data_IF_105171760673
#
_entry.id   IF_105171760673
#
_cell.length_a   1.000
_cell.length_b   1.000
_cell.length_c   1.000
_cell.angle_alpha   90.00
_cell.angle_beta   90.00
_cell.angle_gamma   90.00
#
_symmetry.space_group_name_H-M   'P 1'
#
loop_
_entity.id
_entity.type
_entity.pdbx_description
1 polymer ?
#
# COMPACT_ATOMS: atom_id res chain seq x y z
N UNK A 1 2.82 -4.24 6.28
CA UNK A 1 2.43 -3.22 7.29
C UNK A 1 3.89 -2.34 7.24
N UNK A 2 4.50 -3.11 6.57
CA UNK A 2 5.93 -2.41 6.85
C UNK A 2 6.70 -1.40 6.24
N UNK A 3 5.50 -0.12 5.42
CA UNK A 3 5.43 0.92 4.62
C UNK A 3 6.35 0.81 3.16
N UNK A 4 6.43 0.00 2.86
CA UNK A 4 6.56 -0.42 1.43
C UNK A 4 8.01 0.07 0.59
N UNK A 5 8.94 0.34 1.71
CA UNK A 5 9.74 1.33 1.07
C UNK A 5 10.56 2.76 1.22
N UNK A 6 8.92 3.25 1.01
CA UNK A 6 8.51 4.75 1.30
C UNK A 6 8.25 5.29 2.42
N UNK A 7 7.81 4.72 3.46
CA UNK A 7 7.37 5.05 5.15
C UNK A 7 5.80 4.98 4.97
N UNK A 8 5.35 4.09 3.85
CA UNK A 8 3.78 4.67 4.15
C UNK A 8 3.36 4.34 5.14
N UNK A 9 2.30 5.01 5.37
CA UNK A 9 1.32 4.53 6.93
C UNK A 9 0.24 4.07 6.50
N UNK A 10 0.03 3.20 5.56
CA UNK A 10 -1.33 2.24 5.74
C UNK A 10 -0.47 0.91 5.46
N UNK A 11 -1.66 -0.19 5.71
CA UNK A 11 -1.18 -1.49 5.73
C UNK A 11 -1.93 -1.93 4.72
N UNK A 12 -1.64 -3.23 3.80
CA UNK A 12 -2.62 -3.82 2.72
C UNK A 12 -2.95 -4.97 3.50
N UNK A 13 -4.49 -4.88 2.48
CA UNK A 13 -5.40 -6.85 3.19
C UNK A 13 -5.96 -6.91 1.93
N UNK A 14 -6.61 -7.73 1.89
CA UNK A 14 -7.65 -8.81 1.22
C UNK A 14 -8.89 -8.32 1.77
N UNK A 15 -9.21 -7.98 2.37
CA UNK A 15 -10.77 -7.21 3.03
C UNK A 15 -11.47 -6.27 1.43
N UNK A 16 -12.56 -6.68 1.81
CA UNK A 16 -13.70 -6.85 0.34
C UNK A 16 -14.53 -5.27 0.88
N UNK A 17 -13.86 -4.53 2.17
CA UNK A 17 -14.08 -2.92 2.36
C UNK A 17 -12.54 -2.27 1.84
N UNK A 18 -11.39 -2.70 1.41
CA UNK A 18 -9.99 -2.52 0.53
C UNK A 18 -10.24 -2.45 -0.57
N UNK A 19 -10.53 -3.94 -0.94
CA UNK A 19 -10.48 -3.86 -2.85
C UNK A 19 -11.55 -4.78 -3.24
N UNK A 20 -12.50 -4.41 -4.10
CA UNK A 20 -13.72 -4.97 -4.36
C UNK A 20 -13.90 -5.05 -5.97
N UNK A 21 -14.42 -5.48 -6.79
CA UNK A 21 -15.39 -5.63 -7.93
C UNK A 21 -16.80 -5.38 -8.31
N UNK A 22 -17.41 -4.06 -8.92
CA UNK A 22 -18.65 -4.26 -8.73
C UNK A 22 -19.10 -3.91 -10.79
N UNK A 23 -20.06 -3.26 -10.77
CA UNK A 23 -20.48 -3.04 -11.88
C UNK A 23 -19.21 -1.40 -12.62
N UNK A 24 -19.04 -0.59 -11.94
CA UNK A 24 -18.34 0.33 -12.29
C UNK A 24 -16.40 0.13 -12.02
N UNK A 25 -16.29 -0.93 -11.96
CA UNK A 25 -14.87 -1.68 -12.02
C UNK A 25 -14.17 -2.38 -10.89
N UNK A 26 -12.58 -2.32 -10.68
CA UNK A 26 -12.32 -2.69 -9.63
C UNK A 26 -12.07 -1.08 -8.98
N UNK A 27 -12.10 -1.35 -7.51
CA UNK A 27 -12.10 -0.48 -6.42
C UNK A 27 -11.14 -0.61 -5.37
N UNK A 28 -10.23 0.08 -5.40
CA UNK A 28 -9.15 0.44 -4.01
C UNK A 28 -9.46 1.30 -3.23
N UNK A 29 -10.08 1.08 -2.04
CA UNK A 29 -10.50 1.83 -1.09
C UNK A 29 -9.45 1.75 0.64
N UNK A 30 -9.07 2.93 0.67
CA UNK A 30 -8.71 2.95 1.83
C UNK A 30 -9.20 3.41 3.19
N UNK A 31 -9.36 2.46 4.14
CA UNK A 31 -10.14 2.85 5.10
C UNK A 31 -9.65 2.94 6.54
N UNK A 32 -10.15 3.56 8.11
CA UNK A 32 -9.13 3.64 9.35
C UNK A 32 -9.65 2.14 9.68
N UNK A 33 -8.04 2.07 10.05
CA UNK A 33 -7.97 0.99 11.15
C UNK A 33 -8.88 0.64 11.97
N UNK A 34 -9.48 1.53 12.89
CA UNK A 34 -10.48 1.55 13.75
C UNK A 34 -12.11 1.67 13.18
N UNK A 35 -11.96 1.87 12.21
CA UNK A 35 -13.84 1.86 11.69
C UNK A 35 -13.85 0.34 10.76
N UNK A 36 -12.71 -0.25 10.72
CA UNK A 36 -12.68 -1.58 9.85
C UNK A 36 -11.92 -3.05 10.68
N UNK A 37 -11.75 -2.86 11.93
CA UNK A 37 -10.94 -3.99 12.60
C UNK A 37 -11.66 -3.41 14.07
N UNK A 38 -11.21 -4.35 14.99
CA UNK A 38 -11.65 -3.93 16.80
C UNK A 38 -10.54 -2.91 17.09
N UNK A 39 -9.92 -2.95 16.53
CA UNK A 39 -8.56 -1.84 17.47
C UNK A 39 -8.78 -0.86 17.92
N UNK A 40 -8.96 0.19 18.65
CA UNK A 40 -9.45 1.07 19.26
C UNK A 40 -8.12 2.66 18.82
N UNK A 41 -8.46 3.61 19.53
CA UNK A 41 -7.96 4.20 18.72
C UNK A 41 -6.82 4.48 19.47
N UNK A 42 -6.71 4.18 20.86
CA UNK A 42 -5.74 3.76 22.01
C UNK A 42 -4.42 2.82 21.39
N UNK A 43 -5.52 1.61 20.98
CA UNK A 43 -4.40 -0.06 21.17
C UNK A 43 -3.38 1.19 19.35
N UNK A 44 -3.41 1.79 19.03
CA UNK A 44 -2.96 2.16 17.66
C UNK A 44 -1.68 2.49 18.19
N UNK A 45 -1.63 3.28 19.40
CA UNK A 45 -0.61 3.78 19.65
C UNK A 45 0.07 2.92 20.93
N UNK A 46 -0.71 2.19 22.01
CA UNK A 46 0.11 1.28 23.06
C UNK A 46 -1.31 0.30 23.17
N UNK A 47 -0.62 -0.70 23.70
CA UNK A 47 -1.55 -2.09 24.73
C UNK A 47 -2.07 -3.06 23.64
N UNK A 48 -1.57 -2.78 22.22
CA UNK A 48 -2.05 -4.06 21.33
C UNK A 48 -0.51 -4.88 20.51
N UNK A 49 -0.97 -5.61 19.89
CA UNK A 49 0.44 -6.16 19.02
C UNK A 49 -0.55 -6.51 17.95
N UNK A 50 -0.26 -5.69 16.42
CA UNK A 50 -1.09 -6.50 15.02
C UNK A 50 0.33 -7.68 14.98
N UNK A 51 -0.70 -8.78 14.70
CA UNK A 51 -0.07 -9.71 14.17
C UNK A 51 -0.64 -10.57 13.17
N UNK A 52 0.06 -10.58 12.24
CA UNK A 52 -0.95 -11.22 10.79
C UNK A 52 0.04 -12.21 10.20
N UNK A 53 0.76 -12.70 11.30
CA UNK A 53 2.07 -13.74 10.59
C UNK A 53 1.23 -15.11 10.45
N UNK A 54 1.90 -15.74 10.12
CA UNK A 54 1.24 -17.54 9.89
C UNK A 54 1.17 -18.39 11.14
N UNK A 55 2.52 -17.71 12.36
CA UNK A 55 2.99 -18.28 12.87
C UNK A 55 2.15 -17.55 14.33
N UNK A 56 0.94 -17.60 14.84
CA UNK A 56 0.31 -17.10 15.48
C UNK A 56 -0.29 -15.90 15.46
N UNK A 57 -0.42 -15.13 14.69
CA UNK A 57 -1.61 -14.11 14.27
C UNK A 57 -2.29 -14.94 13.31
N UNK A 58 -3.40 -14.04 12.56
CA UNK A 58 -4.65 -14.48 11.62
C UNK A 58 -3.73 -15.05 10.06
N UNK A 59 -2.35 -14.78 9.74
CA UNK A 59 -2.07 -15.62 8.84
C UNK A 59 -2.47 -15.29 7.35
N UNK A 60 -2.79 -13.65 7.84
CA UNK A 60 -3.01 -13.05 6.79
C UNK A 60 -2.27 -12.73 5.50
N UNK A 61 -1.11 -12.07 6.47
CA UNK A 61 0.48 -11.57 5.72
C UNK A 61 0.60 -12.81 4.64
N UNK A 62 1.15 -12.08 3.15
CA UNK A 62 1.63 -13.02 2.61
C UNK A 62 3.06 -12.98 2.12
N UNK A 63 3.86 -11.81 2.80
CA UNK A 63 5.06 -12.19 2.95
C UNK A 63 5.44 -12.69 4.78
N UNK A 64 6.51 -13.28 4.46
CA UNK A 64 7.18 -14.45 5.69
C UNK A 64 7.99 -13.66 6.38
N UNK A 65 8.57 -11.57 6.77
CA UNK A 65 8.97 -11.14 7.32
C UNK A 65 8.31 -10.83 8.24
N UNK A 66 8.63 -11.00 9.71
CA UNK A 66 7.93 -10.36 10.86
C UNK A 66 7.60 -8.40 10.71
N UNK A 67 8.66 -8.03 10.37
CA UNK A 67 8.32 -6.76 10.56
C UNK A 67 7.35 -5.76 9.51
N UNK A 68 7.25 -6.89 8.13
CA UNK A 68 6.09 -6.86 7.24
C UNK A 68 5.13 -6.91 7.57
N UNK A 69 4.84 -7.85 8.53
CA UNK A 69 3.89 -9.06 9.20
C UNK A 69 2.83 -8.80 10.73
N UNK A 70 3.84 -7.76 11.48
CA UNK A 70 3.61 -7.61 12.64
C UNK A 70 4.39 -6.16 13.00
N UNK A 71 3.31 -5.64 13.80
CA UNK A 71 3.69 -4.21 14.51
C UNK A 71 3.44 -4.25 15.86
N UNK A 72 4.40 -3.64 16.99
CA UNK A 72 4.29 -3.42 18.30
C UNK A 72 3.99 -2.08 18.52
N UNK A 73 3.26 -1.38 18.84
CA UNK A 73 2.77 -0.17 18.62
C UNK A 73 3.58 0.60 20.32
N UNK A 74 3.94 1.51 20.66
CA UNK A 74 5.20 1.81 21.34
C UNK A 74 5.04 3.58 21.54
N UNK A 75 4.11 4.38 22.48
CA UNK A 75 4.33 5.71 22.43
C UNK A 75 5.50 6.46 22.72
N UNK A 76 6.70 5.27 23.73
CA UNK A 76 7.70 5.83 23.88
C UNK A 76 8.99 5.99 22.60
N UNK A 77 8.73 5.36 21.70
CA UNK A 77 9.44 4.67 20.93
C UNK A 77 8.71 5.41 19.61
N UNK A 78 7.66 5.75 19.45
CA UNK A 78 6.85 6.48 17.95
C UNK A 78 6.82 5.63 17.43
N UNK A 79 6.87 4.22 17.46
CA UNK A 79 5.70 3.20 17.10
C UNK A 79 4.58 3.18 17.20
N UNK A 80 4.05 3.09 15.63
CA UNK A 80 2.25 3.13 15.88
C UNK A 80 1.41 2.00 14.83
N UNK A 81 0.79 1.65 14.98
CA UNK A 81 -0.01 0.81 14.09
C UNK A 81 -0.56 1.74 13.13
N UNK A 82 -0.42 1.30 11.86
CA UNK A 82 -0.26 2.15 10.44
C UNK A 82 -1.83 2.26 10.86
N UNK A 83 -2.29 3.74 10.73
CA UNK A 83 -3.71 4.15 11.22
C UNK A 83 -4.61 3.75 10.25
N UNK A 84 -4.05 3.21 8.42
CA UNK A 84 -4.91 3.27 7.65
C UNK A 84 -5.05 1.63 7.11
N UNK A 85 -5.62 1.14 6.56
CA UNK A 85 -5.32 0.07 5.65
C UNK A 85 -6.40 0.34 3.82
N UNK A 86 -5.49 -0.36 3.27
CA UNK A 86 -5.94 0.04 1.80
C UNK A 86 -5.23 -1.72 1.15
N UNK A 87 -5.41 -1.47 -0.18
CA UNK A 87 -5.27 -2.78 -1.02
C UNK A 87 -4.05 -2.59 -2.61
N UNK A 88 -2.80 -3.47 -2.08
CA UNK A 88 -2.33 -3.27 -3.04
C UNK A 88 -1.63 -4.58 -3.89
N UNK A 89 -2.07 -4.76 -5.27
CA UNK A 89 -2.44 -5.84 -6.10
C UNK A 89 -1.16 -6.07 -7.41
N UNK A 90 -0.92 -7.16 -7.51
CA UNK A 90 0.13 -7.36 -8.33
C UNK A 90 -0.40 -8.79 -9.51
N UNK A 91 0.50 -8.89 -10.66
CA UNK A 91 0.32 -9.93 -11.27
C UNK A 91 1.79 -10.67 -11.42
N UNK A 92 1.88 -10.65 -10.28
CA UNK A 92 3.25 -11.69 -9.82
C UNK A 92 3.02 -13.42 -9.80
N UNK A 93 3.64 -13.73 -10.60
CA UNK A 93 3.27 -15.25 -11.07
C UNK A 93 1.81 -15.63 -11.59
N UNK A 94 1.29 -14.43 -12.61
CA UNK A 94 0.07 -14.84 -13.40
C UNK A 94 0.03 -14.31 -14.35
N UNK A 95 0.35 -12.89 -14.68
CA UNK A 95 0.81 -12.37 -15.70
C UNK A 95 2.43 -11.51 -16.09
N UNK A 96 3.19 -11.13 -16.82
CA UNK A 96 4.48 -10.90 -16.91
C UNK A 96 3.71 -10.56 -18.45
N UNK A 97 4.71 -9.71 -19.01
CA UNK A 97 4.51 -8.93 -20.35
C UNK A 97 5.75 -8.52 -20.69
N UNK A 98 6.43 -8.83 -22.11
CA UNK A 98 7.92 -8.24 -22.71
C UNK A 98 7.29 -7.69 -23.83
N UNK A 99 7.71 -6.20 -24.08
CA UNK A 99 6.83 -5.26 -24.70
C UNK A 99 5.83 -4.86 -25.05
N UNK A 100 5.42 -4.02 -25.85
CA UNK A 100 3.97 -4.19 -26.04
C UNK A 100 3.51 -2.91 -25.59
N UNK A 101 1.97 -2.62 -25.70
CA UNK A 101 1.25 -1.82 -24.96
C UNK A 101 0.15 -1.98 -23.54
N UNK A 102 0.69 -1.33 -22.31
CA UNK A 102 -0.51 -2.07 -21.20
C UNK A 102 -0.96 -0.41 -21.52
N UNK A 103 -2.77 -0.66 -21.15
CA UNK A 103 -3.74 0.40 -20.79
C UNK A 103 -4.39 0.00 -19.66
N UNK A 104 -4.27 1.52 -18.87
CA UNK A 104 -5.59 1.26 -17.53
C UNK A 104 -6.19 2.76 -17.70
N UNK A 105 -7.66 2.42 -17.55
CA UNK A 105 -8.67 3.17 -17.65
C UNK A 105 -9.04 3.21 -16.23
N UNK A 106 -8.66 4.13 -15.19
CA UNK A 106 -9.03 4.83 -14.08
C UNK A 106 -9.47 5.87 -13.65
N UNK A 107 -10.29 5.84 -12.78
CA UNK A 107 -10.53 7.65 -11.94
C UNK A 107 -9.75 7.24 -10.74
N UNK A 108 -8.94 8.26 -10.57
CA UNK A 108 -8.58 8.69 -9.20
C UNK A 108 -8.74 9.20 -8.17
N UNK A 109 -8.46 8.57 -6.60
CA UNK A 109 -9.11 9.04 -5.52
C UNK A 109 -9.07 10.90 -5.48
N UNK A 110 -9.94 11.19 -4.87
CA UNK A 110 -9.83 12.85 -3.91
C UNK A 110 -9.87 12.37 -2.69
N UNK A 111 -8.44 13.32 -2.00
CA UNK A 111 -8.33 13.31 -0.74
C UNK A 111 -6.78 13.89 -0.80
N UNK A 112 -7.01 14.24 1.07
CA UNK A 112 -5.47 14.47 1.33
C UNK A 112 -4.70 13.46 1.66
N UNK A 113 -3.32 12.94 1.61
CA UNK A 113 -2.47 12.22 1.74
C UNK A 113 -2.70 10.97 0.78
N UNK A 114 -3.50 10.70 -0.17
CA UNK A 114 -3.58 9.62 -1.33
C UNK A 114 -2.06 9.76 -2.08
N UNK A 115 -1.79 8.46 -2.13
CA UNK A 115 -1.04 8.27 -3.53
C UNK A 115 -1.39 7.19 -4.23
N UNK A 116 -2.41 7.29 -5.17
CA UNK A 116 -2.70 6.21 -6.31
C UNK A 116 -1.05 6.08 -7.27
N UNK A 117 -0.98 4.77 -7.12
CA UNK A 117 -0.05 4.68 -8.33
C UNK A 117 0.21 3.17 -9.45
N UNK A 118 -0.14 3.38 -10.27
CA UNK A 118 0.10 2.66 -11.24
C UNK A 118 1.56 2.34 -11.33
N UNK A 119 2.19 0.60 -11.49
CA UNK A 119 3.41 0.82 -12.02
C UNK A 119 3.86 -0.74 -12.37
N UNK A 120 5.00 -0.69 -12.83
CA UNK A 120 5.58 -2.23 -13.08
C UNK A 120 6.86 -2.54 -12.79
N UNK A 121 7.08 -3.86 -11.69
CA UNK A 121 7.88 -3.94 -11.69
C UNK A 121 8.52 -5.20 -12.48
N UNK A 122 9.70 -5.93 -12.59
CA UNK A 122 10.81 -7.08 -13.47
C UNK A 122 10.08 -8.01 -12.93
N UNK A 123 9.94 -9.25 -13.69
CA UNK A 123 9.29 -10.44 -13.22
C UNK A 123 10.79 -11.04 -12.39
N UNK A 124 11.83 -10.79 -13.12
CA UNK A 124 13.16 -11.30 -12.27
C UNK A 124 14.06 -9.90 -12.08
N UNK A 125 14.99 -10.06 -11.38
CA UNK A 125 15.81 -9.12 -10.73
C UNK A 125 17.46 -9.48 -11.34
N UNK A 126 17.13 -9.52 -12.88
CA UNK A 126 18.34 -9.67 -13.63
C UNK A 126 19.63 -8.85 -13.41
N UNK A 127 19.56 -7.78 -13.15
CA UNK A 127 20.67 -6.86 -12.46
C UNK A 127 21.20 -6.28 -11.46
N UNK A 128 20.89 -6.77 -10.67
CA UNK A 128 20.17 -6.74 -9.23
C UNK A 128 18.87 -6.22 -8.48
N UNK A 129 19.00 -6.29 -7.51
CA UNK A 129 17.62 -5.95 -6.12
C UNK A 129 17.44 -4.07 -7.14
N UNK A 130 16.29 -3.56 -6.88
CA UNK A 130 15.84 -2.26 -7.02
C UNK A 130 16.93 -1.19 -6.29
N UNK A 131 16.85 -0.46 -7.26
CA UNK A 131 16.18 -0.15 -8.35
C UNK A 131 17.01 -0.56 -9.58
N UNK A 132 18.22 -1.71 -9.64
CA UNK A 132 19.26 -1.71 -10.54
C UNK A 132 18.51 -2.67 -11.82
N UNK A 133 17.34 -3.24 -11.62
CA UNK A 133 16.47 -4.36 -12.60
C UNK A 133 15.32 -3.52 -13.15
N UNK A 134 14.96 -2.06 -12.38
CA UNK A 134 14.06 -1.27 -13.41
C UNK A 134 12.79 -1.56 -12.99
N UNK A 135 11.92 0.17 -12.72
CA UNK A 135 10.83 0.29 -12.30
C UNK A 135 9.98 0.92 -13.48
N UNK A 136 8.75 0.89 -13.84
CA UNK A 136 8.02 1.90 -14.97
C UNK A 136 6.71 2.27 -13.97
N UNK A 137 6.71 3.86 -13.65
CA UNK A 137 5.65 4.14 -13.33
C UNK A 137 4.90 4.96 -14.36
N UNK A 138 3.57 4.12 -14.65
CA UNK A 138 2.84 4.53 -15.51
C UNK A 138 1.72 6.03 -15.37
N UNK A 139 1.59 5.76 -13.93
CA UNK A 139 0.98 6.94 -13.18
C UNK A 139 0.67 6.63 -11.32
N UNK A 140 1.53 8.22 -11.55
CA UNK A 140 1.21 8.54 -9.98
C UNK A 140 1.26 10.11 -9.92
N UNK A 141 0.18 9.85 -8.61
CA UNK A 141 -0.13 11.08 -8.00
C UNK A 141 -0.10 11.64 -6.64
N UNK A 142 0.22 12.87 -6.23
CA UNK A 142 0.65 13.22 -4.99
C UNK A 142 -0.20 14.25 -4.32
N UNK A 143 -0.96 13.70 -3.25
CA UNK A 143 -2.20 13.75 -2.58
C UNK A 143 -2.10 14.61 -1.47
N UNK A 144 -0.85 15.83 -1.38
CA UNK A 144 -0.55 16.48 -0.63
C UNK A 144 -0.96 17.69 -0.66
N UNK A 145 -1.06 18.66 -0.23
CA UNK A 145 -1.53 20.16 -0.43
C UNK A 145 -0.72 21.14 -1.18
N UNK A 146 -1.28 22.28 -1.64
CA UNK A 146 -0.69 23.33 -2.74
C UNK A 146 0.74 23.56 -1.98
N UNK A 147 0.86 23.84 -1.21
CA UNK A 147 2.37 24.05 0.13
C UNK A 147 3.34 23.21 -0.21
N UNK A 148 3.16 21.68 0.00
CA UNK A 148 3.91 21.15 -1.03
C UNK A 148 5.06 21.72 -1.62
N UNK A 149 6.41 21.84 -1.66
CA UNK A 149 7.27 22.03 -2.36
C UNK A 149 7.38 21.37 -3.37
N UNK A 150 7.22 19.99 -3.94
CA UNK A 150 7.07 18.49 -4.42
C UNK A 150 6.14 17.99 -5.25
N UNK A 151 5.08 18.94 -5.87
CA UNK A 151 4.26 18.13 -7.00
C UNK A 151 2.64 18.88 -6.53
N UNK A 152 2.10 19.86 -5.29
CA UNK A 152 1.03 20.49 -5.01
C UNK A 152 -0.18 19.27 -5.01
N UNK A 153 -1.27 19.58 -5.55
CA UNK A 153 -2.79 18.94 -5.14
C UNK A 153 -2.84 17.84 -6.57
N UNK A 154 -2.89 18.47 -7.62
CA UNK A 154 -3.19 17.41 -8.75
C UNK A 154 -2.08 17.18 -9.97
N UNK A 155 -1.06 16.75 -9.52
CA UNK A 155 0.16 16.42 -10.92
C UNK A 155 -0.19 14.92 -10.45
N UNK A 156 -0.01 14.63 -11.57
CA UNK A 156 0.45 13.23 -12.22
C UNK A 156 2.02 12.73 -12.55
N UNK A 157 2.94 12.24 -12.80
CA UNK A 157 4.07 11.72 -12.81
C UNK A 157 3.82 10.45 -13.60
N UNK A 158 4.91 10.42 -14.06
CA UNK A 158 5.71 9.09 -14.80
C UNK A 158 6.43 8.80 -15.02
N UNK A 159 7.81 7.80 -14.36
CA UNK A 159 9.03 7.80 -13.83
C UNK A 159 9.77 6.57 -15.36
#
# INVERSE_FOLDING_TARGET
IGGFGTGEFEWTTTDDRNVFVDQEGLHIVPTLTTDTTPITAAEITNGYTLNLTQAGGDGSCTVTTNEACSVRPNSTLGTVINPVRSARLNTNGSKSITYGRVEVVAKLPAGDWLWPAIWMMPTNDVYGGWPASGEIDLSESRGNDISYANGGRDVMSSS
#
